data_IF_921558850510
#
_entry.id   IF_921558850510
#
_cell.length_a   1.000
_cell.length_b   1.000
_cell.length_c   1.000
_cell.angle_alpha   90.00
_cell.angle_beta   90.00
_cell.angle_gamma   90.00
#
_symmetry.space_group_name_H-M   'P 1'
#
loop_
_entity.id
_entity.type
_entity.pdbx_description
1 polymer ?
#
# COMPACT_ATOMS: atom_id res chain seq x y z
N UNK A 1 -0.05 19.50 10.31
CA UNK A 1 -0.59 19.02 9.48
C UNK A 1 -0.46 17.71 8.78
N UNK A 2 -1.75 16.91 8.93
CA UNK A 2 -2.04 15.74 8.38
C UNK A 2 -1.70 14.94 6.87
N UNK A 3 -1.44 14.09 6.37
CA UNK A 3 -0.74 13.89 5.17
C UNK A 3 -1.39 12.72 4.68
N UNK A 4 -2.51 12.46 3.19
CA UNK A 4 -3.22 11.39 3.75
C UNK A 4 -2.28 10.61 2.83
N UNK A 5 -2.71 9.03 2.91
CA UNK A 5 -2.28 7.95 2.09
C UNK A 5 -3.27 7.23 1.31
N UNK A 6 -3.63 7.28 -0.06
CA UNK A 6 -4.59 6.77 -0.89
C UNK A 6 -4.35 5.23 -1.11
N UNK A 7 -5.05 4.50 -1.30
CA UNK A 7 -4.78 2.74 -2.03
C UNK A 7 -5.84 3.14 -3.12
N UNK A 8 -5.53 2.63 -3.96
CA UNK A 8 -5.61 1.96 -5.26
C UNK A 8 -6.10 0.64 -5.55
N UNK A 9 -6.90 -0.36 -5.95
CA UNK A 9 -6.93 -0.75 -6.08
C UNK A 9 -7.10 -1.68 -8.03
N UNK A 10 -5.68 -2.17 -8.23
CA UNK A 10 -5.34 -2.33 -9.39
C UNK A 10 -5.57 -3.64 -10.29
N UNK A 11 -6.06 -4.61 -9.77
CA UNK A 11 -5.99 -6.35 -9.64
C UNK A 11 -6.61 -6.86 -8.57
N UNK A 12 -6.86 -8.28 -8.81
CA UNK A 12 -7.11 -9.01 -7.80
C UNK A 12 -6.41 -9.01 -6.33
N UNK A 13 -6.36 -8.55 -5.40
CA UNK A 13 -6.20 -8.77 -4.18
C UNK A 13 -5.21 -7.66 -4.30
N UNK A 14 -4.47 -6.61 -5.63
CA UNK A 14 -3.70 -5.75 -5.66
C UNK A 14 -3.77 -4.31 -5.28
N UNK A 15 -3.30 -3.56 -4.72
CA UNK A 15 -3.20 -2.53 -4.26
C UNK A 15 -1.89 -1.87 -4.76
N UNK A 16 -2.29 -0.40 -5.24
CA UNK A 16 -1.31 0.60 -5.86
C UNK A 16 -1.77 1.78 -4.40
N UNK A 17 -0.45 2.58 -3.77
CA UNK A 17 -0.16 3.44 -2.77
C UNK A 17 0.26 4.63 -3.23
N UNK A 18 -0.77 5.31 -3.15
CA UNK A 18 -0.26 7.00 -3.37
C UNK A 18 -0.15 7.65 -2.36
N UNK A 19 0.80 8.95 -1.80
CA UNK A 19 0.95 10.09 -1.91
C UNK A 19 0.72 11.16 -2.31
N UNK A 20 -0.57 12.17 -2.00
CA UNK A 20 -1.20 12.82 -3.34
C UNK A 20 -1.01 12.10 -4.21
N UNK A 21 -0.58 12.83 -5.60
CA UNK A 21 -0.36 12.25 -6.88
C UNK A 21 0.43 11.41 -7.21
N UNK A 22 1.44 11.34 -6.16
CA UNK A 22 2.66 10.36 -6.69
C UNK A 22 2.31 8.91 -5.92
N UNK A 23 2.53 7.57 -7.02
CA UNK A 23 2.44 6.87 -6.85
C UNK A 23 3.51 6.08 -6.44
N UNK A 24 3.84 5.22 -5.07
CA UNK A 24 4.62 5.41 -4.19
C UNK A 24 4.83 3.71 -3.90
N UNK A 25 4.30 3.03 -4.36
CA UNK A 25 4.61 1.54 -4.28
C UNK A 25 2.98 0.71 -4.69
N UNK A 26 3.53 -0.31 -4.63
CA UNK A 26 2.29 -1.26 -4.71
C UNK A 26 2.52 -2.29 -3.77
N UNK A 27 1.17 -3.75 -3.51
CA UNK A 27 1.25 -4.16 -2.56
C UNK A 27 0.81 -5.23 -2.98
N UNK A 28 0.41 -6.74 -2.80
CA UNK A 28 -0.50 -8.06 -2.56
C UNK A 28 -1.21 -7.82 -0.84
N UNK A 29 -2.29 -7.59 -1.21
CA UNK A 29 -2.81 -7.99 -0.01
C UNK A 29 -2.94 -8.85 0.21
N UNK A 30 -2.71 -10.25 0.08
CA UNK A 30 -2.53 -11.81 0.87
C UNK A 30 -1.15 -11.83 1.85
N UNK A 31 0.05 -10.77 1.00
CA UNK A 31 1.16 -10.87 1.66
C UNK A 31 1.43 -9.70 2.76
N UNK A 32 0.17 -8.81 3.09
CA UNK A 32 0.17 -7.73 4.32
C UNK A 32 -0.48 -8.50 5.20
N UNK A 33 -0.95 -9.92 5.23
CA UNK A 33 -1.69 -10.47 6.43
C UNK A 33 -0.58 -11.52 7.24
N UNK A 34 0.37 -11.27 7.65
CA UNK A 34 1.06 -12.05 8.78
C UNK A 34 1.27 -11.73 10.04
N UNK A 35 1.41 -12.91 10.41
CA UNK A 35 1.62 -13.31 12.11
C UNK A 35 2.48 -12.00 12.91
N UNK A 36 3.22 -11.46 11.93
CA UNK A 36 4.62 -10.58 12.32
C UNK A 36 4.92 -9.17 11.83
N UNK A 37 3.52 -9.00 11.14
CA UNK A 37 4.14 -7.52 10.24
C UNK A 37 2.91 -6.49 10.57
N UNK A 38 2.61 -5.93 11.32
CA UNK A 38 1.67 -5.00 11.81
C UNK A 38 1.81 -3.66 10.84
N UNK A 39 3.21 -3.34 9.46
CA UNK A 39 3.59 -2.28 8.73
C UNK A 39 3.71 -2.99 7.37
N UNK A 40 3.14 -2.39 6.81
CA UNK A 40 3.45 -2.80 5.32
C UNK A 40 4.93 -1.67 4.94
N UNK A 41 5.83 -2.50 4.38
CA UNK A 41 7.12 -1.76 3.73
C UNK A 41 7.41 -1.63 2.38
N UNK A 42 7.12 -0.64 1.67
CA UNK A 42 6.56 -0.42 0.65
C UNK A 42 8.47 -0.09 0.12
N UNK A 43 8.94 -0.57 -0.61
CA UNK A 43 10.55 -0.39 -1.65
C UNK A 43 10.29 0.52 -2.18
N UNK A 44 10.81 1.92 -2.74
CA UNK A 44 10.68 3.16 -3.45
C UNK A 44 12.03 2.92 -4.12
#
# INVERSE_FOLDING_TARGET
TGQSVGFEPVGDGLWDVYFGPLRIGHFDERHTMGEKDDYLTLKV
#
